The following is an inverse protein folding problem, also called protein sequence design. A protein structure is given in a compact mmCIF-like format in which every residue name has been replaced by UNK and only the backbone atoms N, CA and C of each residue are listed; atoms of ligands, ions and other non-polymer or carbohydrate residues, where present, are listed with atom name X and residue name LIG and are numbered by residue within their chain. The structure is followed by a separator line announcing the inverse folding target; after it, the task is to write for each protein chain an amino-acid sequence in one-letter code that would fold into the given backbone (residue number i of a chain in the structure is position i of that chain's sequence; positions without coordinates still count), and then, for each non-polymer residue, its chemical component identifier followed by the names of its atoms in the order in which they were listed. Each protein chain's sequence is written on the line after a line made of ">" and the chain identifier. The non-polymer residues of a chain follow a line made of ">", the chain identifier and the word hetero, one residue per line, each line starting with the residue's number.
data_IF_278062654579
#
_entry.id   IF_278062654579
#
_cell.length_a   1.000
_cell.length_b   1.000
_cell.length_c   1.000
_cell.angle_alpha   90.00
_cell.angle_beta   90.00
_cell.angle_gamma   90.00
#
_symmetry.space_group_name_H-M   'P 1'
#
loop_
_entity.id
_entity.type
_entity.pdbx_description
1 polymer ?
#
# COMPACT_ATOMS: atom_id res chain seq x y z
N UNK A 1 -58.71 -21.94 10.97
CA UNK A 1 -58.81 -20.43 10.26
C UNK A 1 -57.19 -20.02 10.47
N UNK A 2 -56.44 -20.72 9.50
CA UNK A 2 -55.16 -20.25 8.94
C UNK A 2 -55.24 -19.00 8.71
N UNK A 3 -54.23 -18.34 9.38
CA UNK A 3 -53.93 -16.62 8.38
C UNK A 3 -52.66 -17.28 8.16
N UNK A 4 -52.55 -17.79 6.61
CA UNK A 4 -51.31 -17.96 5.76
C UNK A 4 -50.68 -16.28 6.20
N UNK A 5 -49.50 -15.59 6.82
CA UNK A 5 -48.58 -15.09 6.48
C UNK A 5 -48.08 -15.01 4.85
N UNK A 6 -48.98 -14.73 4.27
CA UNK A 6 -47.94 -14.32 2.83
C UNK A 6 -46.88 -13.71 2.93
N UNK A 7 -45.68 -14.35 3.00
CA UNK A 7 -44.40 -13.97 2.53
C UNK A 7 -44.45 -13.17 1.39
N UNK A 8 -45.16 -12.44 0.82
CA UNK A 8 -44.90 -11.41 -0.71
C UNK A 8 -43.44 -11.17 -0.73
N UNK A 9 -42.54 -12.19 -1.74
CA UNK A 9 -41.60 -11.84 -2.01
C UNK A 9 -41.07 -10.24 -2.43
N UNK A 10 -40.53 -9.69 -1.86
CA UNK A 10 -39.94 -8.30 -2.37
C UNK A 10 -38.09 -9.22 -2.74
N UNK A 11 -38.20 -8.84 -4.04
CA UNK A 11 -36.21 -9.41 -4.78
C UNK A 11 -35.57 -8.65 -3.99
N UNK A 12 -34.69 -9.39 -3.49
CA UNK A 12 -33.46 -8.82 -2.83
C UNK A 12 -32.68 -7.73 -3.61
N UNK A 13 -33.53 -6.53 -3.79
CA UNK A 13 -32.84 -5.15 -4.32
C UNK A 13 -31.46 -5.01 -3.83
N UNK A 14 -30.55 -5.69 -4.22
CA UNK A 14 -29.16 -5.43 -3.88
C UNK A 14 -29.03 -4.09 -3.56
N UNK A 15 -28.85 -3.52 -2.58
CA UNK A 15 -28.72 -2.32 -1.40
C UNK A 15 -27.64 -2.07 -2.42
N UNK A 16 -27.12 -1.05 -3.29
CA UNK A 16 -26.20 -0.61 -4.11
C UNK A 16 -25.25 0.43 -2.73
N UNK A 17 -24.41 -0.50 -1.95
CA UNK A 17 -23.44 0.13 -0.95
C UNK A 17 -22.59 0.29 -1.81
N UNK A 18 -23.10 2.03 -1.41
CA UNK A 18 -21.79 2.74 -2.15
C UNK A 18 -20.46 2.98 -1.16
N UNK A 19 -19.29 2.46 -2.20
CA UNK A 19 -18.26 2.14 -1.44
C UNK A 19 -17.16 3.88 -1.95
N UNK A 20 -16.31 4.00 -0.72
CA UNK A 20 -15.47 4.90 -0.80
C UNK A 20 -14.73 5.33 -2.26
N UNK A 21 -14.53 6.53 -2.73
CA UNK A 21 -13.68 6.44 -3.93
C UNK A 21 -12.68 6.14 -3.73
N UNK A 22 -11.67 5.21 -4.22
CA UNK A 22 -10.25 4.87 -4.46
C UNK A 22 -9.39 6.48 -5.22
N UNK A 23 -8.66 6.57 -4.51
CA UNK A 23 -7.83 7.83 -4.89
C UNK A 23 -6.23 7.27 -4.49
N UNK A 24 -5.31 7.28 -5.14
CA UNK A 24 -4.30 6.99 -4.42
C UNK A 24 -3.22 8.08 -3.98
N UNK A 25 -3.55 9.04 -4.62
CA UNK A 25 -2.86 10.23 -4.72
C UNK A 25 -3.37 11.97 -3.40
N UNK A 26 -5.18 11.24 -3.06
CA UNK A 26 -5.36 12.11 -2.43
C UNK A 26 -4.39 10.99 -0.24
N UNK A 27 -4.95 11.59 0.54
CA UNK A 27 -4.41 11.08 1.93
C UNK A 27 -6.21 10.98 2.13
N UNK A 28 -7.10 11.33 1.82
CA UNK A 28 -8.59 10.72 2.49
C UNK A 28 -8.93 9.55 1.91
N UNK A 29 -9.59 9.14 2.49
CA UNK A 29 -10.41 8.03 2.69
C UNK A 29 -9.14 7.04 3.15
N UNK A 30 -9.81 5.58 3.38
CA UNK A 30 -9.35 4.55 3.39
C UNK A 30 -8.54 3.77 2.49
N UNK A 31 -8.13 2.44 2.91
CA UNK A 31 -7.21 1.91 1.62
C UNK A 31 -7.45 0.08 1.77
N UNK A 32 -7.10 -0.11 3.09
CA UNK A 32 -7.42 -1.12 3.01
C UNK A 32 -6.24 -1.92 3.37
N UNK A 33 -5.57 -3.01 3.86
CA UNK A 33 -4.43 -4.05 4.26
C UNK A 33 -3.96 -4.45 2.87
N UNK A 34 -4.70 -4.87 2.25
CA UNK A 34 -3.88 -5.55 0.94
C UNK A 34 -3.53 -4.74 -0.32
N UNK A 35 -4.43 -4.01 -0.32
CA UNK A 35 -3.87 -2.33 -1.36
C UNK A 35 -2.87 -1.70 -0.70
N UNK A 36 -2.95 -1.57 0.55
CA UNK A 36 -1.65 -0.92 1.66
C UNK A 36 -0.10 -1.60 1.03
N UNK A 37 -0.26 -3.02 1.04
CA UNK A 37 0.80 -4.52 0.81
C UNK A 37 0.85 -4.35 -0.47
N UNK A 38 0.20 -4.57 -1.57
CA UNK A 38 0.62 -4.35 -2.72
C UNK A 38 1.33 -2.97 -3.34
N UNK A 39 0.49 -1.81 -3.14
CA UNK A 39 0.95 -0.50 -3.50
C UNK A 39 2.09 -0.02 -3.39
N UNK A 40 2.54 -0.35 -1.51
CA UNK A 40 4.05 0.06 -1.50
C UNK A 40 5.06 -0.80 -1.98
N UNK A 41 5.09 -1.86 -2.77
CA UNK A 41 5.29 -3.07 -3.04
C UNK A 41 5.71 -2.58 -4.76
N UNK A 42 4.67 -2.38 -5.21
CA UNK A 42 4.75 -1.42 -6.48
C UNK A 42 5.37 -0.75 -7.03
N UNK A 43 5.02 0.13 -5.37
CA UNK A 43 5.98 1.57 -5.73
C UNK A 43 7.28 1.36 -5.32
N UNK A 44 7.91 0.74 -4.68
CA UNK A 44 8.87 0.04 -4.37
C UNK A 44 9.80 -0.36 -5.45
N UNK A 45 8.83 -1.53 -6.15
CA UNK A 45 9.56 -2.32 -7.66
C UNK A 45 9.91 -1.17 -8.45
N UNK A 46 8.63 -0.33 -8.81
CA UNK A 46 8.85 0.97 -9.39
C UNK A 46 10.26 1.92 -9.35
N UNK A 47 10.66 2.67 -7.96
CA UNK A 47 11.98 2.95 -7.59
C UNK A 47 13.07 2.15 -7.86
N UNK A 48 13.13 1.03 -7.81
CA UNK A 48 14.65 -0.04 -7.96
C UNK A 48 14.37 0.17 -9.60
N UNK A 49 13.13 0.19 -10.17
CA UNK A 49 13.26 0.16 -11.70
C UNK A 49 14.04 1.34 -12.21
N UNK A 50 13.76 2.47 -11.88
CA UNK A 50 14.04 4.08 -11.95
C UNK A 50 15.61 3.60 -11.53
N UNK A 51 15.48 2.95 -10.15
CA UNK A 51 17.31 3.26 -9.45
C UNK A 51 17.73 2.45 -10.71
N UNK A 52 17.44 1.50 -11.19
CA UNK A 52 18.50 0.94 -12.18
C UNK A 52 18.49 1.56 -13.40
N UNK A 53 17.80 1.99 -14.11
CA UNK A 53 17.76 3.10 -15.24
C UNK A 53 18.84 4.05 -15.02
N UNK A 54 18.17 4.66 -13.80
CA UNK A 54 19.19 5.57 -14.09
C UNK A 54 20.73 5.32 -13.28
N UNK A 55 20.86 4.16 -12.76
CA UNK A 55 22.35 3.76 -12.87
C UNK A 55 23.19 3.57 -14.13
N UNK A 56 22.72 3.08 -15.20
CA UNK A 56 22.76 2.89 -16.55
C UNK A 56 23.44 4.07 -17.12
N UNK A 57 22.33 5.54 -16.96
CA UNK A 57 22.62 6.47 -17.22
C UNK A 57 23.99 7.29 -17.28
N UNK A 58 24.33 7.03 -15.18
CA UNK A 58 25.53 7.37 -15.14
C UNK A 58 26.69 7.10 -16.11
N UNK A 59 26.87 5.99 -16.34
CA UNK A 59 28.11 5.15 -17.32
C UNK A 59 28.21 5.99 -18.43
N UNK A 60 26.73 6.86 -18.88
CA UNK A 60 27.02 7.73 -20.20
C UNK A 60 27.69 9.25 -19.65
N UNK A 61 27.51 9.64 -18.88
CA UNK A 61 27.66 10.86 -18.31
C UNK A 61 29.58 11.40 -17.93
N UNK A 62 29.93 12.48 -18.27
CA UNK A 62 31.54 13.11 -18.05
C UNK A 62 31.22 12.60 -16.46
N UNK A 63 32.45 12.15 -15.74
CA UNK A 63 32.52 12.54 -14.36
C UNK A 63 32.83 13.26 -13.49
N UNK A 64 32.82 14.74 -14.08
CA UNK A 64 32.75 16.21 -13.47
C UNK A 64 31.08 16.10 -13.48
N UNK A 65 29.88 15.50 -13.82
CA UNK A 65 28.39 15.64 -13.62
C UNK A 65 27.76 14.30 -13.59
N UNK A 66 28.42 13.09 -13.10
CA UNK A 66 28.00 12.32 -12.90
C UNK A 66 27.61 12.33 -11.18
N UNK A 67 28.19 12.41 -10.14
CA UNK A 67 27.88 12.80 -8.73
C UNK A 67 26.54 13.33 -8.40
N UNK A 68 26.17 14.53 -9.17
CA UNK A 68 25.32 15.52 -9.07
C UNK A 68 23.94 14.53 -9.43
N UNK A 69 23.84 14.08 -10.69
CA UNK A 69 22.94 13.35 -11.54
C UNK A 69 22.85 12.32 -10.39
N UNK A 70 23.70 10.90 -9.57
CA UNK A 70 23.33 10.11 -8.72
C UNK A 70 22.50 11.06 -6.98
N UNK A 71 22.98 11.72 -7.03
CA UNK A 71 22.18 12.44 -5.57
C UNK A 71 21.86 13.11 -6.04
N UNK A 72 21.25 13.63 -7.26
CA UNK A 72 19.42 14.45 -7.39
C UNK A 72 18.54 13.43 -7.86
N UNK A 73 18.97 12.27 -8.67
CA UNK A 73 18.27 11.37 -9.13
C UNK A 73 17.21 10.36 -8.11
N UNK A 74 18.40 10.15 -6.78
CA UNK A 74 17.85 9.58 -5.62
C UNK A 74 17.10 10.56 -5.02
N UNK A 75 17.22 12.01 -4.60
CA UNK A 75 16.67 12.03 -3.76
C UNK A 75 14.76 12.52 -4.68
N UNK A 76 14.91 12.38 -6.06
CA UNK A 76 14.05 12.73 -6.28
C UNK A 76 12.74 10.75 -6.42
N UNK A 77 13.72 10.00 -6.67
CA UNK A 77 13.06 8.90 -6.71
C UNK A 77 12.77 8.40 -5.10
N UNK A 78 13.57 8.32 -4.11
CA UNK A 78 13.39 8.20 -3.01
C UNK A 78 12.63 8.80 -2.20
N UNK A 79 12.76 10.15 -2.72
CA UNK A 79 11.78 11.45 -1.93
C UNK A 79 10.39 11.37 -2.21
N UNK A 80 10.00 10.85 -3.62
CA UNK A 80 8.89 10.67 -4.18
C UNK A 80 8.54 9.13 -3.37
N UNK A 81 8.93 8.20 -3.73
CA UNK A 81 9.00 6.89 -2.57
C UNK A 81 8.38 7.35 -1.68
N UNK A 82 8.91 7.92 -0.57
CA UNK A 82 8.36 7.82 0.47
C UNK A 82 7.20 9.11 0.61
N UNK A 83 7.45 9.98 -0.08
CA UNK A 83 6.13 10.97 0.19
C UNK A 83 4.65 9.88 -0.27
N UNK A 84 4.44 9.19 -1.17
CA UNK A 84 3.30 8.26 -1.19
C UNK A 84 3.60 7.49 -0.38
N UNK A 85 4.28 6.33 0.19
CA UNK A 85 4.45 5.57 1.12
C UNK A 85 3.67 6.34 2.50
N UNK A 86 4.36 7.10 2.72
CA UNK A 86 3.31 8.12 4.20
C UNK A 86 1.79 8.75 3.32
N UNK A 87 1.66 8.63 2.34
CA UNK A 87 0.34 8.79 1.70
C UNK A 87 -0.72 7.55 2.20
N UNK A 88 -0.17 7.14 1.57
CA UNK A 88 -0.58 5.18 1.63
C UNK A 88 -0.60 5.07 3.32
N UNK A 89 0.26 5.24 4.09
CA UNK A 89 0.17 4.84 5.66
C UNK A 89 -0.94 5.33 6.15
N UNK A 90 -1.16 6.94 6.03
CA UNK A 90 -2.14 7.75 6.33
C UNK A 90 -3.41 6.99 6.26
N UNK A 91 -3.56 6.75 4.83
CA UNK A 91 -5.11 6.24 4.89
C UNK A 91 -5.30 4.76 5.40
N UNK A 92 -4.02 4.16 5.21
CA UNK A 92 -3.93 2.69 6.18
C UNK A 92 -4.15 2.85 7.69
N UNK A 93 -3.86 4.14 8.48
CA UNK A 93 -4.23 4.62 9.70
C UNK A 93 -5.49 4.74 9.83
N UNK A 94 -6.19 5.33 8.64
CA UNK A 94 -7.58 5.75 9.01
C UNK A 94 -8.32 4.23 8.82
N UNK A 95 -7.79 3.29 8.62
CA UNK A 95 -9.08 1.59 8.62
C UNK A 95 -9.16 2.04 9.39
N UNK A 96 -8.37 1.93 10.59
CA UNK A 96 -8.72 1.26 11.91
C UNK A 96 -8.60 2.04 12.80
N UNK A 97 -9.66 3.42 12.11
CA UNK A 97 -9.83 4.19 12.81
C UNK A 97 -8.88 5.03 13.89
N UNK A 98 -7.58 5.75 13.62
CA UNK A 98 -6.69 6.45 14.10
C UNK A 98 -6.24 7.99 12.72
N UNK A 99 -5.36 8.38 13.79
CA UNK A 99 -5.00 9.74 12.89
C UNK A 99 -3.56 9.46 11.80
N UNK A 100 -3.36 10.27 10.96
CA UNK A 100 -2.55 10.06 10.21
C UNK A 100 -1.13 10.17 10.40
N UNK A 101 -0.95 10.27 11.89
CA UNK A 101 0.10 10.53 12.81
C UNK A 101 1.49 9.34 13.10
N UNK A 102 0.21 7.91 12.87
CA UNK A 102 0.99 6.81 12.79
C UNK A 102 2.15 6.57 11.54
N UNK A 103 1.67 7.27 10.53
CA UNK A 103 2.92 7.28 9.38
C UNK A 103 4.12 7.40 9.64
N UNK A 104 4.39 8.11 11.05
CA UNK A 104 5.48 8.38 11.46
C UNK A 104 6.07 7.13 12.02
N UNK A 105 5.78 6.12 12.29
CA UNK A 105 6.05 4.86 12.57
C UNK A 105 6.83 4.37 11.50
N UNK A 106 6.62 4.48 10.26
CA UNK A 106 7.76 4.44 8.96
C UNK A 106 9.25 4.68 9.04
N UNK A 107 9.50 5.64 9.85
CA UNK A 107 11.13 6.22 10.53
C UNK A 107 11.71 5.24 10.79
N UNK A 108 10.75 4.34 11.92
CA UNK A 108 11.39 3.58 12.81
C UNK A 108 11.85 2.74 11.85
N UNK A 109 12.99 1.74 11.93
CA UNK A 109 12.76 0.25 11.25
C UNK A 109 12.43 -0.76 11.75
N UNK A 110 11.48 -1.24 10.37
CA UNK A 110 10.54 -2.46 10.33
C UNK A 110 9.02 -1.79 11.34
N UNK A 111 9.21 -0.65 11.35
CA UNK A 111 7.75 0.16 12.07
C UNK A 111 6.32 -0.05 10.66
N UNK A 112 6.89 0.23 9.45
CA UNK A 112 6.06 -0.59 8.76
C UNK A 112 5.27 -1.76 8.87
N UNK A 113 5.66 -2.95 9.76
CA UNK A 113 4.55 -4.36 9.90
C UNK A 113 3.88 -4.22 10.67
N UNK A 114 3.75 -2.89 11.54
CA UNK A 114 2.22 -2.83 12.49
C UNK A 114 1.45 -2.62 11.58
N UNK A 115 1.26 -1.90 10.00
CA UNK A 115 0.19 -1.46 9.34
C UNK A 115 0.06 -2.82 8.71
N UNK A 116 0.76 -4.18 8.65
CA UNK A 116 0.67 -5.23 7.88
C UNK A 116 -0.51 -6.48 8.56
N UNK A 117 -0.11 -6.28 10.56
CA UNK A 117 -0.55 -6.73 10.90
C UNK A 117 -2.11 -6.61 11.73
N UNK A 118 -1.92 -5.43 12.26
CA UNK A 118 -3.50 -4.43 12.61
C UNK A 118 -4.89 -4.82 11.79
N UNK A 119 -5.58 -5.39 12.03
CA UNK A 119 -6.99 -5.28 11.43
C UNK A 119 -7.67 -3.74 11.40
N UNK A 120 -8.27 -3.87 9.69
CA UNK A 120 -8.89 -2.72 9.96
C UNK A 120 -10.39 -2.82 10.60
N UNK A 121 -11.14 -1.73 10.41
CA UNK A 121 -12.79 -1.71 11.16
C UNK A 121 -13.61 -2.38 10.70
N UNK A 122 -14.71 -2.80 10.92
CA UNK A 122 -15.67 -3.80 9.39
C UNK A 122 -16.71 -2.78 9.59
N UNK A 123 -16.83 -1.61 10.43
CA UNK A 123 -18.27 -0.61 10.32
C UNK A 123 -17.43 0.91 9.47
N UNK A 124 -18.88 1.49 9.02
CA UNK A 124 -18.16 2.72 9.06
C UNK A 124 -17.95 3.96 9.99
N UNK A 125 -16.45 4.05 9.48
CA UNK A 125 -15.50 4.93 10.48
C UNK A 125 -15.76 6.30 10.24
N UNK A 126 -14.80 7.56 11.18
CA UNK A 126 -14.96 8.60 10.35
C UNK A 126 -14.04 8.75 9.10
N UNK A 127 -13.24 8.54 8.46
CA UNK A 127 -12.72 8.68 7.47
C UNK A 127 -13.43 7.68 6.16
N UNK A 128 -14.86 7.12 6.37
CA UNK A 128 -15.63 7.03 5.44
C UNK A 128 -16.21 5.13 5.72
N UNK A 129 -16.97 5.07 4.69
CA UNK A 129 -17.82 3.65 4.41
C UNK A 129 -16.75 2.72 4.09
N UNK A 130 -16.86 1.33 4.19
CA UNK A 130 -16.43 0.36 3.75
C UNK A 130 -15.67 0.67 2.28
N UNK A 131 -14.51 -0.21 2.05
CA UNK A 131 -13.60 -0.16 0.84
C UNK A 131 -14.41 -1.12 0.11
N UNK A 132 -14.40 -0.64 -1.19
CA UNK A 132 -14.62 -2.24 -2.43
C UNK A 132 -13.51 -3.71 -2.18
N UNK A 133 -14.63 -4.47 -2.60
CA UNK A 133 -13.88 -5.91 -2.64
C UNK A 133 -12.77 -5.59 -3.29
N UNK A 134 -11.20 -6.57 -3.15
CA UNK A 134 -10.24 -6.01 -3.26
C UNK A 134 -10.02 -6.67 -4.91
N UNK A 135 -9.82 -6.03 -5.61
CA UNK A 135 -9.34 -7.43 -7.33
C UNK A 135 -8.31 -7.96 -7.29
N UNK A 136 -8.34 -9.35 -8.22
CA UNK A 136 -7.46 -10.04 -8.00
C UNK A 136 -5.92 -9.52 -8.26
N UNK A 137 -5.77 -8.40 -9.13
CA UNK A 137 -4.48 -7.68 -9.43
C UNK A 137 -3.94 -7.18 -8.43
N UNK A 138 -4.65 -6.42 -6.91
CA UNK A 138 -4.33 -6.22 -5.53
C UNK A 138 -4.13 -7.46 -4.73
N UNK A 139 -4.59 -8.45 -5.26
CA UNK A 139 -4.31 -9.69 -4.05
C UNK A 139 -2.96 -10.33 -4.70
N UNK A 140 -2.94 -10.44 -6.25
CA UNK A 140 -1.92 -10.72 -6.27
C UNK A 140 -0.39 -10.27 -6.21
N UNK A 141 -0.39 -8.56 -6.14
CA UNK A 141 0.42 -7.94 -6.06
C UNK A 141 1.07 -8.20 -4.61
N UNK A 142 -0.18 -7.99 -3.54
CA UNK A 142 -0.04 -7.81 -1.99
C UNK A 142 0.91 -9.55 -2.13
N UNK A 143 0.64 -10.65 -2.32
CA UNK A 143 0.86 -12.07 -2.62
C UNK A 143 2.53 -11.89 -2.75
N UNK A 144 2.97 -11.49 -4.11
CA UNK A 144 4.21 -11.36 -4.41
C UNK A 144 5.02 -10.31 -3.72
N UNK A 145 4.52 -9.65 -2.85
CA UNK A 145 5.29 -8.53 -2.28
C UNK A 145 5.47 -9.68 -0.53
N UNK A 146 4.85 -10.32 -0.36
CA UNK A 146 4.74 -11.31 1.08
C UNK A 146 6.23 -12.48 0.46
N UNK A 147 5.79 -12.94 -0.44
CA UNK A 147 6.79 -13.89 -0.99
C UNK A 147 8.47 -13.84 -1.39
N UNK A 148 8.70 -12.32 -1.85
CA UNK A 148 9.59 -11.41 -2.46
C UNK A 148 10.26 -11.24 -0.94
N UNK A 149 9.51 -10.79 0.35
CA UNK A 149 10.41 -10.20 1.78
C UNK A 149 11.09 -11.61 2.36
N UNK A 150 9.69 -12.83 2.35
CA UNK A 150 10.78 -14.43 2.82
C UNK A 150 11.90 -14.39 2.36
N UNK A 151 11.55 -14.50 0.52
CA UNK A 151 12.73 -14.71 0.29
C UNK A 151 14.16 -14.16 -0.11
N UNK A 152 14.05 -12.97 0.11
CA UNK A 152 15.01 -11.81 0.08
C UNK A 152 15.92 -11.98 2.05
N UNK A 153 14.28 -12.40 2.94
CA UNK A 153 15.11 -12.79 4.10
C UNK A 153 15.75 -13.77 4.40
N UNK A 154 15.28 -15.24 3.38
CA UNK A 154 16.42 -15.99 3.65
C UNK A 154 17.51 -16.06 3.18
N UNK A 155 17.61 -15.30 1.59
CA UNK A 155 18.98 -15.12 0.97
C UNK A 155 19.82 -14.19 1.51
N UNK A 156 18.95 -13.31 2.86
CA UNK A 156 20.61 -12.52 3.34
C UNK A 156 20.96 -13.28 4.86
N UNK A 157 20.30 -14.30 5.27
CA UNK A 157 20.16 -15.20 6.09
C UNK A 157 21.98 -16.17 6.14
N UNK A 158 21.93 -16.32 4.86
CA UNK A 158 22.15 -17.78 3.98
C UNK A 158 23.88 -16.28 3.94
N UNK A 159 23.49 -15.29 3.69
CA UNK A 159 25.04 -14.72 3.01
C UNK A 159 25.65 -13.93 4.61
N UNK A 160 25.06 -14.03 5.75
CA UNK A 160 25.49 -13.60 6.82
C UNK A 160 26.33 -14.84 7.45
N UNK A 161 25.81 -16.09 6.97
CA UNK A 161 26.23 -17.48 7.61
C UNK A 161 25.76 -18.19 8.89
N UNK A 162 24.20 -17.44 9.17
CA UNK A 162 23.72 -18.19 9.73
C UNK A 162 22.96 -19.31 9.82
#
# INVERSE_FOLDING_TARGET
>A
MAIEHTDAGYPHAKKKVRHGKLDIFSTHWRLGRIRYIGYTFGFAVLAAVLSFISSKLVLALPAAIAGYFIGFSAIVIYGGLLLITIMLTIKRSHDFDTSGWLSLLLLIPLGMLVFWLIPGTDSVNRFGRDLPPNSFWEKLLAAVAVITLFSASGFLIKTIGF
#
